data_IF_696539830985
#
_entry.id   IF_696539830985
#
_cell.length_a   1.000
_cell.length_b   1.000
_cell.length_c   1.000
_cell.angle_alpha   90.00
_cell.angle_beta   90.00
_cell.angle_gamma   90.00
#
_symmetry.space_group_name_H-M   'P 1'
#
loop_
_entity.id
_entity.type
_entity.pdbx_description
1 polymer ?
#
# COMPACT_ATOMS: atom_id res chain seq x y z
N UNK A 1 7.44 -23.71 -13.28
CA UNK A 1 6.55 -23.33 -13.05
C UNK A 1 6.21 -22.37 -13.86
N UNK A 2 4.67 -22.90 -14.51
CA UNK A 2 4.35 -21.69 -15.95
C UNK A 2 3.21 -21.52 -15.38
N UNK A 3 3.17 -20.08 -16.36
CA UNK A 3 1.75 -19.00 -16.25
C UNK A 3 0.90 -19.92 -17.56
N UNK A 4 0.26 -20.19 -17.27
CA UNK A 4 -0.95 -20.88 -17.72
C UNK A 4 -2.37 -21.07 -17.51
N UNK A 5 -3.07 -21.03 -18.89
CA UNK A 5 -4.40 -21.12 -18.48
C UNK A 5 -4.89 -22.99 -18.36
N UNK A 6 -4.38 -23.60 -17.48
CA UNK A 6 -4.43 -24.88 -17.20
C UNK A 6 -4.60 -25.16 -16.19
N UNK A 7 -5.60 -26.24 -16.04
CA UNK A 7 -5.73 -27.24 -14.66
C UNK A 7 -4.77 -27.68 -14.18
N UNK A 8 -3.92 -27.25 -12.92
CA UNK A 8 -3.28 -27.27 -11.57
C UNK A 8 -2.15 -26.42 -11.91
N UNK A 9 -2.50 -25.24 -12.56
CA UNK A 9 -1.87 -23.87 -12.31
C UNK A 9 -2.60 -22.85 -12.16
N UNK A 10 -1.65 -22.22 -11.40
CA UNK A 10 -1.70 -20.62 -10.55
C UNK A 10 -3.22 -19.96 -11.05
N UNK A 11 -3.25 -19.54 -12.95
CA UNK A 11 -3.57 -18.59 -13.61
C UNK A 11 -4.88 -19.63 -13.30
N UNK A 12 -5.03 -20.48 -14.11
CA UNK A 12 -6.16 -21.21 -13.81
C UNK A 12 -6.91 -21.38 -12.48
N UNK A 13 -6.89 -21.96 -11.85
CA UNK A 13 -7.49 -21.46 -9.97
C UNK A 13 -8.05 -20.26 -10.00
N UNK A 14 -7.32 -19.57 -10.52
CA UNK A 14 -7.46 -17.67 -10.21
C UNK A 14 -8.72 -17.14 -11.31
N UNK A 15 -8.70 -17.56 -12.42
CA UNK A 15 -9.09 -16.62 -13.14
C UNK A 15 -10.42 -17.78 -14.07
N UNK A 16 -10.12 -18.78 -14.16
CA UNK A 16 -11.14 -20.14 -15.11
C UNK A 16 -12.26 -20.78 -13.72
N UNK A 17 -11.71 -21.18 -12.63
CA UNK A 17 -12.64 -21.20 -11.25
C UNK A 17 -13.27 -19.95 -10.83
N UNK A 18 -14.87 -20.75 -10.39
CA UNK A 18 -15.56 -19.91 -9.35
C UNK A 18 -15.57 -20.54 -7.98
N UNK A 19 -16.52 -19.63 -7.15
CA UNK A 19 -17.13 -20.12 -5.94
C UNK A 19 -16.33 -20.47 -5.16
N UNK A 20 -16.68 -20.99 -3.41
CA UNK A 20 -16.01 -21.36 -2.47
C UNK A 20 -14.96 -22.45 -2.75
N UNK A 21 -13.20 -21.68 -2.93
CA UNK A 21 -11.92 -22.70 -2.80
C UNK A 21 -10.85 -22.07 -2.78
N UNK A 22 -9.95 -23.14 -2.05
CA UNK A 22 -8.16 -22.82 -1.03
C UNK A 22 -7.43 -23.05 -2.49
N UNK A 23 -6.56 -22.34 -3.03
CA UNK A 23 -5.50 -22.53 -3.71
C UNK A 23 -4.59 -22.76 -2.60
N UNK A 24 -3.93 -24.29 -2.97
CA UNK A 24 -2.56 -24.64 -2.52
C UNK A 24 -1.18 -25.33 -3.28
N UNK A 25 -0.45 -25.42 -2.87
CA UNK A 25 1.06 -25.36 -3.56
C UNK A 25 1.57 -26.92 -3.11
N UNK A 26 1.70 -27.27 -3.93
CA UNK A 26 2.65 -28.40 -3.89
C UNK A 26 4.39 -28.19 -4.40
N UNK A 27 4.76 -27.19 -4.63
CA UNK A 27 5.77 -26.54 -5.57
C UNK A 27 6.32 -25.55 -4.85
N UNK A 28 7.40 -25.01 -5.00
CA UNK A 28 7.91 -23.89 -4.63
C UNK A 28 8.30 -23.32 -6.42
N UNK A 29 8.83 -22.08 -5.90
CA UNK A 29 9.81 -20.81 -6.85
C UNK A 29 8.76 -19.76 -7.67
N UNK A 30 9.24 -19.36 -8.70
CA UNK A 30 8.87 -18.11 -9.22
C UNK A 30 8.19 -18.56 -10.61
N UNK A 31 7.08 -17.91 -10.46
CA UNK A 31 5.99 -17.92 -11.86
C UNK A 31 6.48 -16.60 -12.96
N UNK A 32 6.94 -16.56 -13.84
CA UNK A 32 6.99 -15.79 -14.40
C UNK A 32 5.78 -15.59 -15.45
N UNK A 33 4.71 -14.33 -14.75
CA UNK A 33 3.58 -14.24 -15.72
C UNK A 33 3.49 -13.63 -16.73
N UNK A 34 3.11 -14.16 -18.17
CA UNK A 34 2.72 -13.63 -19.23
C UNK A 34 1.77 -12.07 -19.35
N UNK A 35 1.09 -11.99 -18.38
CA UNK A 35 0.68 -10.75 -18.25
C UNK A 35 -0.18 -10.60 -17.19
N UNK A 36 -1.33 -9.41 -17.35
CA UNK A 36 -1.64 -8.99 -16.05
C UNK A 36 -2.23 -10.30 -15.32
N UNK A 37 -2.00 -10.52 -13.98
CA UNK A 37 -2.61 -11.58 -12.97
C UNK A 37 -4.17 -11.06 -12.27
N UNK A 38 -5.45 -11.10 -13.38
CA UNK A 38 -6.43 -11.07 -12.69
C UNK A 38 -7.18 -11.52 -11.76
N UNK A 39 -7.48 -11.31 -10.20
CA UNK A 39 -8.50 -12.10 -9.13
C UNK A 39 -9.76 -11.43 -9.29
N UNK A 40 -10.57 -12.28 -10.51
CA UNK A 40 -11.76 -12.08 -10.40
C UNK A 40 -12.92 -12.65 -10.05
N UNK A 41 -12.57 -13.36 -9.61
CA UNK A 41 -13.76 -15.04 -8.98
C UNK A 41 -13.84 -14.70 -7.22
N UNK A 42 -14.23 -14.03 -6.73
CA UNK A 42 -13.90 -14.18 -5.09
C UNK A 42 -14.32 -15.67 -4.23
N UNK A 43 -14.77 -15.64 -2.87
CA UNK A 43 -14.37 -16.70 -2.45
C UNK A 43 -13.02 -17.62 -2.26
N UNK A 44 -12.13 -16.84 -2.33
CA UNK A 44 -10.92 -17.44 -2.55
C UNK A 44 -10.07 -17.34 -1.85
N UNK A 45 -9.62 -18.07 -1.13
CA UNK A 45 -8.03 -18.22 -0.28
C UNK A 45 -7.10 -18.84 -1.07
N UNK A 46 -5.91 -17.98 -1.45
CA UNK A 46 -4.34 -18.02 -1.83
C UNK A 46 -3.54 -18.27 -0.70
N UNK A 47 -3.56 -19.77 -0.67
CA UNK A 47 -2.55 -20.35 0.81
C UNK A 47 -1.65 -20.46 0.12
N UNK A 48 -0.65 -19.48 0.24
CA UNK A 48 1.10 -19.41 -0.31
C UNK A 48 1.93 -20.25 0.86
N UNK A 49 1.60 -20.20 2.21
CA UNK A 49 2.05 -20.99 3.27
C UNK A 49 1.90 -22.52 2.87
N UNK A 50 1.46 -23.30 2.11
CA UNK A 50 1.47 -24.78 1.71
C UNK A 50 2.36 -24.98 0.56
N UNK A 51 3.46 -24.13 0.08
CA UNK A 51 4.13 -24.49 -0.66
C UNK A 51 5.45 -24.71 -0.08
N UNK A 52 6.61 -25.56 -0.47
CA UNK A 52 7.51 -26.31 0.26
C UNK A 52 8.56 -25.38 0.04
N UNK A 53 9.68 -25.11 0.82
CA UNK A 53 10.73 -24.21 0.54
C UNK A 53 10.47 -22.96 0.67
N UNK A 54 11.18 -21.99 0.11
CA UNK A 54 10.54 -20.37 -0.21
C UNK A 54 9.66 -19.61 -0.58
N UNK A 55 8.63 -20.83 -0.81
CA UNK A 55 7.00 -20.52 -1.52
C UNK A 55 7.31 -20.25 -2.97
N UNK A 56 5.87 -19.53 -3.09
CA UNK A 56 5.52 -19.07 -4.79
C UNK A 56 5.97 -17.27 -3.97
N UNK A 57 6.35 -17.40 -5.75
CA UNK A 57 7.04 -15.44 -6.49
C UNK A 57 6.00 -15.45 -7.57
N UNK A 58 5.38 -14.57 -7.60
CA UNK A 58 4.69 -14.04 -8.22
C UNK A 58 5.88 -12.58 -9.37
N UNK A 59 6.22 -12.94 -10.74
CA UNK A 59 7.12 -11.85 -11.61
C UNK A 59 6.69 -11.36 -12.82
N UNK A 60 7.31 -10.01 -13.28
CA UNK A 60 7.25 -9.56 -14.50
C UNK A 60 5.76 -9.13 -14.93
N UNK A 61 4.72 -9.00 -13.87
CA UNK A 61 3.36 -8.12 -14.32
C UNK A 61 2.45 -7.69 -13.03
N UNK A 62 1.99 -6.72 -13.47
CA UNK A 62 0.87 -6.25 -11.78
C UNK A 62 -0.30 -7.91 -11.92
N UNK A 63 -0.30 -7.63 -10.50
CA UNK A 63 -1.77 -8.36 -10.12
C UNK A 63 -2.54 -7.58 -9.22
N UNK A 64 -3.82 -8.08 -10.03
CA UNK A 64 -5.05 -6.91 -9.77
C UNK A 64 -6.00 -7.95 -8.65
N UNK A 65 -6.36 -7.52 -7.57
CA UNK A 65 -7.58 -8.30 -7.11
C UNK A 65 -8.97 -7.18 -6.93
N UNK A 66 -9.60 -7.94 -8.05
CA UNK A 66 -10.89 -7.30 -8.80
C UNK A 66 -12.46 -8.32 -7.91
N UNK A 67 -11.98 -8.48 -6.85
CA UNK A 67 -13.25 -9.79 -6.27
C UNK A 67 -13.59 -9.60 -4.06
N UNK A 68 -14.49 -9.51 -4.47
CA UNK A 68 -14.73 -9.80 -3.07
C UNK A 68 -14.70 -10.86 -2.37
N UNK A 69 -14.34 -11.00 -1.04
CA UNK A 69 -14.35 -12.11 -0.14
C UNK A 69 -12.79 -12.81 -0.77
N UNK A 70 -11.36 -12.14 -0.70
CA UNK A 70 -10.33 -12.70 -1.42
C UNK A 70 -9.70 -12.79 0.48
N UNK A 71 -8.83 -13.89 0.48
CA UNK A 71 -7.77 -13.89 1.28
C UNK A 71 -6.72 -14.64 0.57
N UNK A 72 -5.43 -13.76 0.83
CA UNK A 72 -3.90 -13.49 0.19
C UNK A 72 -2.85 -14.06 1.46
N UNK A 73 -2.29 -15.09 1.04
CA UNK A 73 -1.19 -15.32 2.51
C UNK A 73 -0.17 -16.08 1.67
N UNK A 74 1.27 -15.55 2.28
CA UNK A 74 2.18 -15.48 2.11
C UNK A 74 2.91 -16.13 0.56
N UNK A 75 2.60 -15.35 0.00
CA UNK A 75 2.96 -14.90 -1.47
C UNK A 75 4.15 -13.92 -1.42
N UNK A 76 5.23 -14.18 -2.22
CA UNK A 76 5.61 -12.72 -3.28
C UNK A 76 5.52 -12.11 -4.35
N UNK A 77 5.41 -10.95 -4.39
CA UNK A 77 5.52 -10.18 -5.65
C UNK A 77 6.84 -9.01 -6.17
N UNK A 78 7.53 -9.89 -7.61
CA UNK A 78 8.43 -8.76 -7.74
C UNK A 78 8.03 -9.02 -9.38
N UNK A 79 7.39 -7.55 -9.72
CA UNK A 79 6.82 -6.56 -10.48
C UNK A 79 7.69 -6.75 -11.56
N UNK A 80 9.06 -6.29 -11.14
CA UNK A 80 9.60 -6.40 -12.07
C UNK A 80 9.68 -4.69 -13.11
N UNK A 81 10.86 -4.50 -13.93
CA UNK A 81 10.71 -3.43 -15.26
C UNK A 81 11.17 -4.31 -16.41
N UNK A 82 9.42 -4.32 -16.99
CA UNK A 82 9.78 -4.88 -18.10
C UNK A 82 9.21 -3.87 -19.70
N UNK A 83 9.92 -4.53 -20.62
CA UNK A 83 10.03 -3.39 -21.43
C UNK A 83 8.65 -3.36 -22.33
N UNK A 84 7.52 -4.65 -22.28
CA UNK A 84 6.44 -4.39 -22.34
C UNK A 84 5.03 -4.44 -21.64
N UNK A 85 5.32 -3.25 -20.12
CA UNK A 85 5.06 -3.46 -19.23
C UNK A 85 4.95 -1.82 -19.09
N UNK A 86 4.01 -0.98 -19.23
CA UNK A 86 4.14 0.71 -19.44
C UNK A 86 4.32 0.60 -17.46
N UNK A 87 4.93 1.69 -17.31
CA UNK A 87 5.99 1.37 -15.89
C UNK A 87 4.40 2.81 -15.30
N UNK A 88 3.61 3.35 -15.97
CA UNK A 88 2.55 4.11 -15.28
C UNK A 88 1.33 3.56 -15.37
N UNK A 89 1.15 3.67 -13.67
CA UNK A 89 0.53 2.85 -13.20
C UNK A 89 0.27 1.33 -12.74
N UNK A 90 1.79 0.92 -12.86
CA UNK A 90 2.18 -0.58 -12.69
C UNK A 90 2.41 -1.04 -11.00
N UNK A 91 1.23 -1.15 -10.54
CA UNK A 91 1.41 -1.71 -8.75
C UNK A 91 2.02 -3.30 -8.91
N UNK A 92 2.65 -3.45 -7.98
CA UNK A 92 3.27 -4.61 -7.90
C UNK A 92 1.87 -5.74 -7.30
N UNK A 93 1.16 -4.69 -6.44
CA UNK A 93 -0.11 -5.59 -6.00
C UNK A 93 -1.30 -4.58 -5.07
N UNK A 94 -2.60 -4.72 -5.83
CA UNK A 94 -3.37 -3.96 -5.79
C UNK A 94 -5.15 -3.83 -6.38
N UNK A 95 -5.77 -3.15 -5.50
CA UNK A 95 -7.13 -3.14 -6.29
C UNK A 95 -8.36 -2.11 -5.30
N UNK A 96 -9.28 -1.96 -5.90
CA UNK A 96 -10.22 -1.16 -5.60
C UNK A 96 -11.54 -1.35 -5.26
N UNK A 97 -12.54 -1.32 -5.02
CA UNK A 97 -14.24 -1.21 -4.97
C UNK A 97 -14.42 -2.79 -4.62
N UNK A 98 -13.71 -3.22 -3.74
CA UNK A 98 -14.09 -4.88 -2.77
C UNK A 98 -14.14 -4.71 -1.78
N UNK A 99 -14.67 -5.74 -1.11
CA UNK A 99 -14.88 -5.90 0.18
C UNK A 99 -14.41 -7.62 0.36
N UNK A 100 -14.33 -7.87 2.12
CA UNK A 100 -13.94 -8.57 2.75
C UNK A 100 -12.24 -9.23 2.25
N UNK A 101 -11.20 -8.66 2.53
CA UNK A 101 -10.47 -9.01 1.63
C UNK A 101 -9.20 -8.75 3.28
N UNK A 102 -8.15 -10.17 2.93
CA UNK A 102 -7.33 -9.86 4.20
C UNK A 102 -5.76 -10.59 2.95
N UNK A 103 -4.94 -9.83 3.33
CA UNK A 103 -3.58 -9.60 2.77
C UNK A 103 -2.98 -9.88 3.94
N UNK A 104 -1.93 -11.06 3.72
CA UNK A 104 -1.24 -11.49 4.98
C UNK A 104 -0.25 -11.99 5.01
N UNK A 105 1.24 -11.92 5.76
CA UNK A 105 2.67 -12.42 5.05
C UNK A 105 2.95 -12.60 3.69
N UNK A 106 2.69 -11.65 2.92
CA UNK A 106 2.94 -11.41 1.59
C UNK A 106 4.59 -10.14 1.81
N UNK A 107 4.82 -10.52 0.51
CA UNK A 107 5.82 -9.28 0.59
C UNK A 107 6.07 -8.86 -1.21
N UNK A 108 5.54 -7.75 -0.95
CA UNK A 108 5.77 -6.56 -2.63
C UNK A 108 6.68 -6.05 -2.98
N UNK A 109 7.52 -5.86 -4.01
CA UNK A 109 8.92 -5.38 -4.84
C UNK A 109 8.68 -5.41 -5.90
N UNK A 110 9.77 -4.19 -6.33
CA UNK A 110 10.08 -3.89 -7.99
C UNK A 110 8.70 -3.15 -8.32
N UNK A 111 8.24 -2.24 -8.25
CA UNK A 111 7.24 -1.75 -8.43
C UNK A 111 7.52 -0.65 -9.18
N UNK A 112 7.19 -0.14 -10.08
CA UNK A 112 7.02 1.21 -11.04
C UNK A 112 6.49 2.15 -10.51
N UNK A 113 5.41 2.06 -10.05
CA UNK A 113 4.26 2.83 -9.66
C UNK A 113 4.17 2.68 -8.24
N UNK A 114 3.22 1.91 -7.67
CA UNK A 114 3.31 1.64 -6.13
C UNK A 114 3.56 0.25 -6.18
N UNK A 115 4.22 -0.04 -4.75
CA UNK A 115 4.07 -1.59 -4.29
C UNK A 115 3.00 -1.91 -3.94
N UNK A 116 2.10 -1.55 -3.25
CA UNK A 116 1.15 -1.95 -2.59
C UNK A 116 -0.47 -1.03 -2.33
N UNK A 117 -1.15 -1.01 -3.34
CA UNK A 117 -2.44 0.05 -3.14
C UNK A 117 -3.73 -0.52 -3.12
N UNK A 118 -4.15 -0.35 -2.01
CA UNK A 118 -5.83 -0.77 -1.85
C UNK A 118 -6.37 0.73 -1.16
N UNK A 119 -7.53 0.95 -1.37
CA UNK A 119 -8.04 1.95 -1.43
C UNK A 119 -9.83 2.24 -1.86
N UNK A 120 -10.54 2.27 -1.40
CA UNK A 120 -11.87 2.13 -1.62
C UNK A 120 -12.61 1.02 -1.22
N UNK A 121 -11.93 0.14 -1.06
CA UNK A 121 -12.17 -1.36 -0.27
C UNK A 121 -13.16 -1.32 1.40
N UNK A 122 -13.81 -2.18 1.24
CA UNK A 122 -14.62 -2.29 2.97
C UNK A 122 -14.14 -3.29 3.37
N UNK A 123 -14.12 -3.53 4.27
CA UNK A 123 -13.57 -4.73 5.69
C UNK A 123 -12.05 -5.01 5.30
N UNK A 124 -11.55 -4.54 5.11
CA UNK A 124 -9.17 -4.42 4.58
C UNK A 124 -8.59 -4.95 5.54
N UNK A 125 -7.93 -5.84 5.45
CA UNK A 125 -7.18 -6.09 6.01
C UNK A 125 -5.62 -6.13 5.51
N UNK A 126 -4.52 -5.18 5.32
CA UNK A 126 -2.92 -5.47 5.09
C UNK A 126 -2.37 -5.98 6.28
N UNK A 127 -1.65 -6.81 6.51
CA UNK A 127 -0.58 -7.06 8.01
C UNK A 127 0.67 -7.91 7.80
N UNK A 128 1.55 -8.04 8.49
CA UNK A 128 2.69 -8.52 8.21
C UNK A 128 2.97 -8.83 7.06
N UNK A 129 3.00 -7.65 6.26
CA UNK A 129 3.69 -7.92 5.13
C UNK A 129 4.90 -7.03 4.80
N UNK A 130 5.99 -7.20 3.89
CA UNK A 130 6.72 -6.67 3.29
C UNK A 130 6.55 -5.68 2.56
N UNK A 131 6.88 -4.44 2.67
CA UNK A 131 6.23 -3.53 0.94
C UNK A 131 8.02 -3.17 0.89
N UNK A 132 8.83 -3.41 -0.48
CA UNK A 132 10.04 -2.49 -0.45
C UNK A 132 10.66 -2.04 -1.27
N UNK A 133 11.66 -1.54 -1.76
CA UNK A 133 12.36 -1.08 -3.11
C UNK A 133 11.57 -1.26 -4.48
N UNK A 134 10.63 -0.45 -4.20
CA UNK A 134 10.54 0.43 -5.61
C UNK A 134 11.17 0.41 -6.53
N UNK A 135 11.39 1.06 -7.80
CA UNK A 135 12.05 1.06 -8.64
C UNK A 135 12.18 2.71 -9.11
N UNK A 136 12.73 3.21 -8.16
CA UNK A 136 12.93 4.77 -8.54
C UNK A 136 12.83 5.49 -9.61
N UNK A 137 13.71 4.61 -10.96
CA UNK A 137 14.27 5.04 -12.32
C UNK A 137 13.77 4.32 -13.16
N UNK A 138 12.35 3.21 -12.58
CA UNK A 138 11.62 2.40 -13.45
C UNK A 138 10.96 2.39 -14.82
N UNK A 139 11.22 3.76 -15.49
CA UNK A 139 10.57 4.28 -16.79
C UNK A 139 9.48 4.95 -16.61
N UNK A 140 8.97 5.10 -15.39
CA UNK A 140 7.80 6.08 -15.09
C UNK A 140 7.99 7.50 -15.95
N UNK A 141 7.08 7.71 -16.83
CA UNK A 141 6.47 9.21 -17.85
C UNK A 141 6.87 10.43 -16.98
N UNK A 142 6.19 10.40 -15.75
CA UNK A 142 6.29 11.74 -14.71
C UNK A 142 8.43 11.78 -13.96
N UNK A 143 9.13 10.82 -14.97
CA UNK A 143 10.22 10.48 -14.33
C UNK A 143 10.74 9.91 -13.07
N UNK A 144 11.63 10.19 -12.03
CA UNK A 144 11.84 9.53 -11.18
C UNK A 144 10.57 9.37 -9.92
N UNK A 145 10.47 7.52 -10.00
CA UNK A 145 9.02 7.45 -9.38
C UNK A 145 9.36 6.51 -8.10
N UNK A 146 8.74 5.78 -7.96
CA UNK A 146 8.69 3.93 -7.01
C UNK A 146 8.38 4.12 -5.53
N UNK A 147 6.90 3.92 -5.54
CA UNK A 147 6.24 4.22 -4.46
C UNK A 147 6.20 3.42 -3.34
N UNK A 148 5.72 3.82 -2.28
CA UNK A 148 5.41 2.51 -1.40
C UNK A 148 3.45 2.14 -1.31
N UNK A 149 2.82 3.08 -1.27
CA UNK A 149 1.18 2.07 -1.87
C UNK A 149 0.24 3.93 -1.05
N UNK A 150 -0.82 3.32 -2.10
CA UNK A 150 -2.05 4.02 -1.27
C UNK A 150 -3.09 3.09 -0.47
N UNK A 151 -2.75 3.73 0.16
CA UNK A 151 -4.06 3.19 1.34
C UNK A 151 -5.29 4.11 1.78
N UNK A 152 -6.20 3.12 2.05
CA UNK A 152 -7.38 4.36 2.28
C UNK A 152 -8.74 2.97 2.28
N UNK A 153 -9.61 3.42 2.84
CA UNK A 153 -11.11 2.71 3.09
C UNK A 153 -12.28 2.20 3.45
N UNK A 154 -13.06 1.96 3.62
CA UNK A 154 -14.29 2.20 4.63
C UNK A 154 -13.81 0.98 5.79
N UNK A 155 -13.69 0.95 6.95
CA UNK A 155 -13.03 -0.05 7.83
C UNK A 155 -11.81 -0.77 7.49
N UNK A 156 -11.13 0.18 6.56
CA UNK A 156 -9.63 -0.26 6.43
C UNK A 156 -8.44 -0.22 8.03
N UNK A 157 -7.48 -1.53 7.77
CA UNK A 157 -6.43 -1.78 9.07
C UNK A 157 -5.25 -1.99 7.82
N UNK A 158 -4.46 -1.54 8.30
CA UNK A 158 -2.90 -1.53 7.62
C UNK A 158 -1.88 -1.57 9.10
N UNK A 159 -1.65 -3.03 9.21
CA UNK A 159 -0.62 -3.51 11.13
C UNK A 159 0.66 -3.92 10.45
N UNK A 160 1.19 -3.71 11.24
CA UNK A 160 2.51 -4.73 11.27
C UNK A 160 3.20 -4.98 10.22
N UNK A 161 3.21 -4.36 9.01
CA UNK A 161 3.83 -3.99 7.92
C UNK A 161 5.26 -3.35 8.15
N UNK A 162 6.25 -3.42 7.52
CA UNK A 162 7.37 -2.72 6.92
C UNK A 162 7.08 -2.49 5.46
N UNK A 163 7.36 -0.87 5.49
CA UNK A 163 7.51 -0.04 4.03
C UNK A 163 8.89 0.36 4.62
N UNK A 164 9.85 0.40 3.16
CA UNK A 164 11.17 0.32 3.13
C UNK A 164 11.75 0.80 1.53
N UNK A 165 12.45 1.87 2.19
CA UNK A 165 12.95 1.89 0.28
C UNK A 165 12.06 2.63 -0.82
N UNK A 166 11.18 3.35 -0.03
CA UNK A 166 10.53 3.91 -1.11
C UNK A 166 10.67 5.23 -1.46
N UNK A 167 10.63 5.94 -2.52
CA UNK A 167 10.58 7.35 -2.94
C UNK A 167 9.82 8.49 -2.40
N UNK A 168 8.43 8.01 -1.90
CA UNK A 168 7.36 8.45 -1.19
C UNK A 168 6.32 7.85 -1.21
N UNK A 169 4.53 8.21 -0.52
CA UNK A 169 4.02 7.01 -0.16
C UNK A 169 3.99 5.89 0.35
N UNK A 170 4.34 6.17 2.03
CA UNK A 170 4.98 5.79 2.89
C UNK A 170 3.92 5.74 4.04
N UNK A 171 2.63 5.58 4.11
CA UNK A 171 1.79 5.50 2.70
C UNK A 171 1.50 6.89 2.26
N UNK A 172 0.95 7.05 1.18
CA UNK A 172 -0.37 8.26 1.08
C UNK A 172 -1.60 7.95 1.26
N UNK A 173 -2.43 8.54 2.57
CA UNK A 173 -3.71 8.02 3.13
C UNK A 173 -4.34 8.80 1.86
N UNK A 174 -5.10 7.56 1.05
CA UNK A 174 -5.48 7.75 -0.31
C UNK A 174 -7.52 7.68 -0.23
N UNK A 175 -7.95 9.25 0.00
CA UNK A 175 -9.84 8.58 -0.59
C UNK A 175 -9.63 8.75 -1.87
N UNK A 176 -11.15 8.03 -2.26
CA UNK A 176 -11.13 7.96 -4.02
C UNK A 176 -12.14 8.81 -4.31
N UNK A 177 -12.42 8.66 -5.52
CA UNK A 177 -13.64 9.50 -6.27
C UNK A 177 -15.22 9.35 -5.54
N UNK A 178 -15.27 8.13 -4.88
CA UNK A 178 -16.39 7.49 -4.35
C UNK A 178 -16.66 7.65 -2.93
N UNK A 179 -15.62 8.72 -2.30
CA UNK A 179 -15.24 9.07 -0.87
C UNK A 179 -16.17 9.92 0.03
N UNK A 180 -16.87 9.34 0.80
CA UNK A 180 -17.20 10.90 1.85
C UNK A 180 -16.42 10.71 2.90
N UNK A 181 -16.94 12.12 4.01
CA UNK A 181 -16.23 12.09 5.25
C UNK A 181 -17.12 10.97 6.09
N UNK A 182 -17.72 10.78 5.80
CA UNK A 182 -18.58 8.99 6.92
C UNK A 182 -17.87 7.84 6.20
N UNK A 183 -17.43 7.58 5.20
CA UNK A 183 -16.78 6.17 5.28
C UNK A 183 -15.56 5.85 5.00
N UNK A 184 -14.66 6.86 4.58
CA UNK A 184 -13.23 6.95 4.45
C UNK A 184 -12.61 6.48 6.49
N UNK A 185 -12.74 4.94 6.71
CA UNK A 185 -12.25 4.62 8.34
C UNK A 185 -11.36 4.05 8.07
N UNK A 186 -10.14 4.15 8.87
CA UNK A 186 -8.70 3.90 8.55
C UNK A 186 -7.94 3.43 9.77
N UNK A 187 -7.48 2.61 10.02
CA UNK A 187 -6.52 2.54 11.11
C UNK A 187 -4.93 1.73 10.83
N UNK A 188 -4.12 2.34 10.89
CA UNK A 188 -2.74 2.37 10.51
C UNK A 188 -1.47 2.53 12.04
N UNK A 189 -1.57 0.98 12.26
CA UNK A 189 -0.90 0.88 13.68
C UNK A 189 0.23 0.08 13.55
N UNK A 190 0.89 -0.19 14.56
CA UNK A 190 2.54 -0.92 14.48
C UNK A 190 3.32 -1.32 13.34
N UNK A 191 3.43 -0.24 12.58
CA UNK A 191 4.00 -0.44 10.86
C UNK A 191 5.42 -0.02 11.80
N UNK A 192 6.43 -0.05 10.36
CA UNK A 192 7.32 0.50 10.48
C UNK A 192 7.90 0.67 9.26
N UNK A 193 8.15 1.96 9.07
CA UNK A 193 8.86 2.97 7.66
C UNK A 193 9.87 3.36 7.58
N UNK A 194 10.85 2.60 7.00
CA UNK A 194 12.11 2.84 6.79
C UNK A 194 12.81 3.19 5.44
N UNK A 195 13.80 4.78 5.63
CA UNK A 195 14.36 5.27 4.57
C UNK A 195 13.96 5.56 3.54
N UNK A 196 12.80 6.83 3.64
CA UNK A 196 12.15 7.53 2.87
C UNK A 196 12.84 8.24 2.01
N UNK A 197 12.74 8.44 0.50
CA UNK A 197 13.64 9.75 -0.08
C UNK A 197 12.48 11.00 -0.21
N UNK A 198 11.68 11.04 -0.82
CA UNK A 198 10.85 12.49 -1.00
C UNK A 198 9.77 12.37 0.55
N UNK A 199 8.58 11.20 0.77
CA UNK A 199 7.76 11.49 1.80
C UNK A 199 7.72 10.28 2.84
N UNK A 200 7.04 10.27 3.82
CA UNK A 200 6.84 9.96 4.70
C UNK A 200 5.21 9.29 4.40
N UNK A 201 4.60 9.26 5.74
CA UNK A 201 2.97 9.51 5.44
C UNK A 201 2.40 10.70 4.93
N UNK A 202 1.63 10.44 3.99
CA UNK A 202 0.30 11.85 3.97
C UNK A 202 -0.64 11.82 3.52
N UNK A 203 -1.25 12.60 3.44
CA UNK A 203 -3.10 12.89 2.90
C UNK A 203 -3.77 12.55 3.98
N UNK A 204 -4.70 11.76 3.68
CA UNK A 204 -5.64 11.81 4.63
C UNK A 204 -7.15 13.32 4.70
N UNK A 205 -6.98 13.09 3.32
CA UNK A 205 -8.39 13.84 2.82
C UNK A 205 -9.98 13.69 3.52
N UNK A 206 -10.56 14.48 4.38
CA UNK A 206 -12.04 14.03 4.71
C UNK A 206 -11.91 12.35 5.06
N UNK A 207 -10.93 11.68 5.58
CA UNK A 207 -10.55 10.48 6.54
C UNK A 207 -10.68 10.64 8.23
N UNK A 208 -10.85 9.45 8.19
CA UNK A 208 -10.82 9.05 9.93
C UNK A 208 -10.12 8.60 10.21
N UNK A 209 -9.14 8.76 10.32
CA UNK A 209 -7.35 8.31 10.66
C UNK A 209 -6.89 7.53 12.05
N UNK A 210 -6.70 6.36 12.15
CA UNK A 210 -5.90 6.56 13.58
C UNK A 210 -4.60 6.19 13.52
N UNK A 211 -3.57 6.02 13.48
CA UNK A 211 -2.22 6.43 12.91
C UNK A 211 -1.04 6.36 15.05
N UNK A 212 -1.64 4.88 15.08
CA UNK A 212 -1.01 4.39 16.16
C UNK A 212 0.37 3.59 16.47
N UNK A 213 1.38 3.75 17.23
CA UNK A 213 2.67 2.91 17.43
C UNK A 213 2.92 2.61 16.16
N UNK A 214 3.37 3.76 15.27
CA UNK A 214 4.16 3.23 13.91
C UNK A 214 5.78 3.69 14.39
N UNK A 215 6.52 3.03 13.76
CA UNK A 215 8.08 3.30 14.23
C UNK A 215 8.35 3.99 12.64
N UNK A 216 8.88 5.19 12.72
CA UNK A 216 9.36 5.66 11.73
C UNK A 216 10.98 5.89 11.54
N UNK A 217 12.30 5.51 11.09
CA UNK A 217 13.51 5.69 10.61
C UNK A 217 13.86 5.96 9.32
N UNK A 218 14.11 7.25 9.61
CA UNK A 218 14.74 8.04 8.27
C UNK A 218 16.21 7.13 8.35
N UNK A 219 16.77 6.74 7.03
CA UNK A 219 17.55 6.14 6.86
C UNK A 219 18.80 6.49 5.61
N UNK A 220 19.69 6.60 5.16
CA UNK A 220 20.60 6.96 3.89
C UNK A 220 19.70 7.82 2.62
N UNK A 221 18.96 7.33 2.18
CA UNK A 221 18.19 7.83 0.91
C UNK A 221 16.95 9.18 1.65
N UNK A 222 16.99 9.73 3.21
CA UNK A 222 16.31 10.18 3.63
C UNK A 222 16.96 11.74 3.65
N UNK A 223 16.15 12.85 2.86
CA UNK A 223 17.36 13.75 2.94
C UNK A 223 17.38 14.55 4.47
N UNK A 224 18.80 15.27 4.46
CA UNK A 224 18.98 16.13 6.00
C UNK A 224 18.26 17.21 5.88
N UNK A 225 18.32 17.68 6.80
CA UNK A 225 17.78 19.34 7.13
C UNK A 225 16.54 19.59 6.12
N UNK A 226 15.80 18.80 6.27
CA UNK A 226 14.38 19.19 5.76
C UNK A 226 13.95 19.22 6.87
N UNK A 227 12.34 19.13 6.89
CA UNK A 227 10.92 18.50 7.74
C UNK A 227 10.80 17.38 7.47
N UNK A 228 10.61 17.07 6.36
CA UNK A 228 10.38 15.88 5.98
C UNK A 228 10.90 14.49 6.42
N UNK A 229 12.32 14.97 7.03
CA UNK A 229 13.08 13.76 7.81
C UNK A 229 12.20 12.87 9.54
N UNK A 230 11.89 14.50 9.88
CA UNK A 230 11.24 14.18 11.43
C UNK A 230 9.53 13.96 10.87
N UNK A 231 9.24 14.17 10.00
CA UNK A 231 7.54 13.87 9.98
C UNK A 231 7.08 12.92 10.21
N UNK A 232 5.82 12.57 10.76
CA UNK A 232 5.16 11.70 11.09
C UNK A 232 4.33 11.65 9.48
N UNK A 233 3.32 12.56 9.82
CA UNK A 233 2.11 12.73 8.65
C UNK A 233 1.96 14.05 7.74
N UNK A 234 2.22 14.43 6.91
CA UNK A 234 1.64 15.81 6.22
C UNK A 234 0.15 15.34 5.93
N UNK A 235 -0.65 16.45 6.60
CA UNK A 235 -2.20 15.76 6.70
C UNK A 235 -2.61 16.99 5.34
N UNK A 236 -3.66 16.54 4.48
CA UNK A 236 -4.12 17.57 3.64
C UNK A 236 -5.58 17.36 3.21
N UNK A 237 -6.10 18.37 2.38
CA UNK A 237 -7.23 18.21 1.81
C UNK A 237 -7.12 18.58 0.40
N UNK A 238 -8.71 18.21 -0.42
CA UNK A 238 -8.65 18.47 -1.61
C UNK A 238 -9.12 19.74 -1.97
N UNK A 239 -8.40 21.29 -2.61
CA UNK A 239 -8.40 22.41 -2.37
C UNK A 239 -8.57 22.76 -4.17
N UNK A 240 -7.89 22.51 -5.06
CA UNK A 240 -7.84 22.39 -6.43
C UNK A 240 -9.29 22.82 -7.03
N UNK A 241 -9.48 23.29 -8.63
CA UNK A 241 -10.75 23.02 -9.18
C UNK A 241 -10.57 22.00 -9.70
N UNK A 242 -9.61 21.29 -10.04
CA UNK A 242 -9.46 19.43 -10.28
C UNK A 242 -10.10 18.98 -9.36
N UNK A 243 -9.58 19.06 -8.17
CA UNK A 243 -10.39 18.43 -6.96
C UNK A 243 -11.87 18.66 -6.70
N UNK A 244 -12.41 19.64 -6.72
CA UNK A 244 -13.80 20.47 -6.69
C UNK A 244 -14.25 19.40 -7.52
N UNK A 245 -13.93 19.31 -8.87
CA UNK A 245 -14.49 18.31 -10.02
C UNK A 245 -14.50 17.03 -10.13
N UNK A 246 -13.55 16.13 -9.23
CA UNK A 246 -13.20 15.10 -9.28
C UNK A 246 -13.43 14.75 -7.45
N UNK A 247 -13.82 15.20 -6.97
CA UNK A 247 -13.90 14.46 -5.50
C UNK A 247 -14.74 15.83 -4.77
N UNK A 248 -15.91 15.98 -5.26
CA UNK A 248 -16.84 17.04 -4.90
C UNK A 248 -17.62 16.47 -3.17
N UNK A 249 -17.61 15.36 -3.03
CA UNK A 249 -18.36 15.06 -1.68
C UNK A 249 -17.21 15.30 -0.36
N UNK A 250 -15.66 15.60 -0.93
CA UNK A 250 -15.04 15.51 -0.10
C UNK A 250 -14.17 16.79 -0.21
N UNK A 251 -14.19 17.84 -0.96
CA UNK A 251 -13.96 19.05 -1.51
C UNK A 251 -13.63 19.74 -0.20
N UNK A 252 -12.61 20.59 -0.24
CA UNK A 252 -12.24 21.56 1.08
C UNK A 252 -12.97 21.05 2.58
N UNK A 253 -12.47 19.63 2.76
CA UNK A 253 -12.65 19.13 3.78
C UNK A 253 -11.55 18.99 4.21
N UNK A 254 -10.95 18.73 5.90
CA UNK A 254 -10.28 18.25 6.13
C UNK A 254 -10.52 16.27 7.33
N UNK A 255 -9.56 15.67 7.00
CA UNK A 255 -10.03 14.64 8.12
C UNK A 255 -9.97 15.10 9.62
N UNK A 256 -9.71 13.45 10.16
CA UNK A 256 -10.01 13.55 11.65
C UNK A 256 -9.03 12.76 11.63
N UNK A 257 -8.02 12.67 12.64
CA UNK A 257 -6.62 12.28 13.18
C UNK A 257 -6.51 11.62 14.69
N UNK A 258 -6.64 10.39 14.95
CA UNK A 258 -5.92 9.85 16.22
C UNK A 258 -4.59 9.89 15.97
N UNK A 259 -3.47 10.79 16.71
CA UNK A 259 -1.98 10.33 16.15
C UNK A 259 -1.47 10.10 17.60
N UNK A 260 -0.95 8.54 18.07
CA UNK A 260 -0.50 8.22 19.55
C UNK A 260 0.61 7.31 19.17
N UNK A 261 1.62 7.54 20.46
CA UNK A 261 2.49 6.49 20.37
C UNK A 261 3.76 6.36 19.57
N UNK A 262 3.62 7.01 18.37
CA UNK A 262 4.55 6.90 16.91
C UNK A 262 5.86 7.83 17.59
N UNK A 263 6.79 6.69 17.06
CA UNK A 263 8.22 7.23 16.71
C UNK A 263 8.86 7.81 16.13
N UNK A 264 9.89 8.58 16.12
CA UNK A 264 10.57 8.66 15.02
C UNK A 264 11.82 8.51 15.61
N UNK A 265 13.19 7.92 14.59
CA UNK A 265 14.35 7.48 14.92
C UNK A 265 15.58 7.81 14.36
N UNK A 266 15.39 9.35 14.15
CA UNK A 266 16.79 9.21 13.45
C UNK A 266 17.87 9.70 14.23
N UNK A 267 17.87 9.61 15.62
CA UNK A 267 18.93 9.43 16.27
C UNK A 267 19.31 11.71 16.58
N UNK A 268 18.35 12.59 15.95
CA UNK A 268 18.08 13.89 16.44
C UNK A 268 16.74 14.38 17.09
N UNK A 269 15.73 13.14 16.88
CA UNK A 269 14.25 13.27 17.15
C UNK A 269 14.70 12.21 18.37
N UNK A 270 14.30 12.29 19.51
CA UNK A 270 13.49 10.89 20.66
C UNK A 270 12.94 11.62 21.41
N UNK A 271 12.18 10.50 21.81
CA UNK A 271 10.61 10.48 22.68
C UNK A 271 9.86 11.42 22.66
N UNK A 272 9.24 11.79 24.13
CA UNK A 272 7.42 12.42 23.98
C UNK A 272 8.03 13.64 23.73
N UNK A 273 9.15 14.60 24.09
CA UNK A 273 9.05 16.09 23.80
C UNK A 273 9.34 16.89 22.44
N UNK A 274 9.95 15.31 21.34
CA UNK A 274 10.36 15.60 20.18
C UNK A 274 9.18 15.37 19.39
N UNK A 275 7.65 14.42 19.93
CA UNK A 275 6.64 14.09 19.31
C UNK A 275 6.23 15.38 18.47
N UNK A 276 5.88 16.36 19.75
CA UNK A 276 5.28 17.69 19.26
C UNK A 276 5.91 18.26 17.98
N UNK A 277 7.32 18.43 18.18
CA UNK A 277 8.10 18.63 17.10
C UNK A 277 7.97 17.88 15.84
N UNK A 278 7.60 16.75 15.58
CA UNK A 278 7.70 16.02 14.54
C UNK A 278 5.96 16.67 13.75
N UNK A 279 5.20 16.67 14.54
CA UNK A 279 3.96 16.88 13.94
C UNK A 279 3.66 18.43 14.03
N UNK A 280 4.51 19.47 14.36
CA UNK A 280 4.35 21.24 14.19
C UNK A 280 5.30 21.40 12.75
N UNK A 281 6.24 20.26 12.20
CA UNK A 281 6.30 20.15 11.14
C UNK A 281 5.52 20.11 9.86
N UNK A 282 3.75 19.72 9.96
CA UNK A 282 3.38 19.87 9.30
C UNK A 282 1.35 20.73 9.80
N UNK A 283 2.65 21.75 10.68
CA UNK A 283 1.23 22.78 11.36
C UNK A 283 0.35 22.57 10.67
N UNK A 284 0.48 23.49 9.41
CA UNK A 284 -0.69 24.26 8.19
C UNK A 284 -1.50 23.47 7.62
N UNK A 285 -1.17 21.89 8.20
CA UNK A 285 -2.39 20.78 7.88
C UNK A 285 -2.85 20.21 8.87
N UNK A 286 -2.00 20.29 10.20
CA UNK A 286 -1.98 19.37 11.58
C UNK A 286 -3.07 20.30 12.32
N UNK A 287 -3.31 21.56 12.48
CA UNK A 287 -4.25 22.45 13.11
C UNK A 287 -5.89 22.35 12.40
N UNK A 288 -6.09 21.83 11.35
CA UNK A 288 -7.29 21.81 10.85
C UNK A 288 -7.39 20.26 10.82
N UNK A 289 -7.10 19.46 11.16
CA UNK A 289 -6.63 17.47 10.62
C UNK A 289 -7.11 16.76 11.89
N UNK A 290 -6.96 17.72 13.09
CA UNK A 290 -6.95 16.52 14.52
C UNK A 290 -8.68 17.74 15.41
#
# INVERSE_FOLDING_TARGET
LEDKLQDGTLRYGIEKLSGKRTIVFQVSGTIHLNGDLKIKNGDLTIAGQTAPGDGICLAGYPVFLEADNVIVRFMRFRMGNKEDVSADGADAFGGRYHRNIMIDHCSMSWCTDECVSFYQNENFTLQWCLISESLRLGGHTKGPHGYGGIWGGMKASFHHNLLAHHDSRNPRLGPGVNSTKENEIVDMRNNVIYNWCGNSCYGGEAMHVNIVNNFYKPGPATPTGTSKRGRIIAIDKKVSDSDKKSYPAIFDTWGDFFIQGNVVDDGQINGAADYDRCMKATKDNWEYGV
#
